data_IF_175371740912
#
_entry.id   IF_175371740912
#
_cell.length_a   1.000
_cell.length_b   1.000
_cell.length_c   1.000
_cell.angle_alpha   90.00
_cell.angle_beta   90.00
_cell.angle_gamma   90.00
#
_symmetry.space_group_name_H-M   'P 1'
#
loop_
_entity.id
_entity.type
_entity.pdbx_description
1 polymer ?
#
# COMPACT_ATOMS: atom_id res chain seq x y z
N UNK A 1 9.25 -6.42 -18.46
CA UNK A 1 9.08 -5.20 -17.49
C UNK A 1 7.79 -4.80 -17.60
N UNK A 2 7.01 -5.29 -15.95
CA UNK A 2 6.09 -4.69 -15.45
C UNK A 2 5.71 -3.38 -15.33
N UNK A 3 4.43 -2.60 -15.73
CA UNK A 3 4.12 -1.28 -15.33
C UNK A 3 4.85 -1.03 -13.52
N UNK A 4 4.02 -2.07 -13.08
CA UNK A 4 3.77 -1.88 -11.42
C UNK A 4 5.43 -1.45 -10.93
N UNK A 5 6.87 -2.60 -11.76
CA UNK A 5 7.77 -2.48 -11.26
C UNK A 5 8.27 -0.80 -11.48
N UNK A 6 7.76 -0.29 -12.81
CA UNK A 6 8.51 1.00 -12.99
C UNK A 6 7.88 2.12 -12.28
N UNK A 7 6.52 1.94 -11.72
CA UNK A 7 5.85 2.66 -10.45
C UNK A 7 6.68 2.80 -9.54
N UNK A 8 6.75 1.03 -8.91
CA UNK A 8 7.61 1.29 -7.63
C UNK A 8 8.89 1.48 -7.67
N UNK A 9 9.80 1.76 -8.77
CA UNK A 9 10.87 2.11 -8.91
C UNK A 9 10.42 3.81 -8.78
N UNK A 10 9.60 4.75 -9.30
CA UNK A 10 9.86 6.00 -9.21
C UNK A 10 9.08 6.18 -8.15
N UNK A 11 8.48 5.53 -7.33
CA UNK A 11 7.93 5.79 -6.30
C UNK A 11 9.61 5.89 -5.42
N UNK A 12 10.19 4.71 -4.84
CA UNK A 12 11.48 4.63 -4.26
C UNK A 12 12.48 5.94 -4.71
N UNK A 13 12.47 6.56 -6.13
CA UNK A 13 13.27 7.50 -6.77
C UNK A 13 12.91 8.61 -5.89
N UNK A 14 11.23 8.92 -6.09
CA UNK A 14 10.82 10.30 -5.95
C UNK A 14 10.54 11.17 -4.57
N UNK A 15 9.75 9.62 -3.74
CA UNK A 15 8.90 10.38 -2.66
C UNK A 15 10.51 10.46 -1.46
N UNK A 16 10.71 11.86 -1.19
CA UNK A 16 11.32 12.08 0.25
C UNK A 16 11.78 11.43 1.45
N UNK A 17 12.42 11.38 1.85
CA UNK A 17 12.70 10.54 3.21
C UNK A 17 11.71 9.01 3.19
N UNK A 18 11.48 8.34 1.58
CA UNK A 18 11.14 6.89 1.93
C UNK A 18 11.06 6.12 2.82
N UNK A 19 12.10 6.05 3.24
CA UNK A 19 13.08 4.60 3.99
C UNK A 19 12.68 5.46 5.70
N UNK A 20 12.38 6.24 6.10
CA UNK A 20 11.79 6.65 7.03
C UNK A 20 10.24 6.71 7.15
N UNK A 21 9.25 5.85 6.64
CA UNK A 21 7.77 5.92 6.45
C UNK A 21 6.95 4.41 6.66
N UNK A 22 6.59 4.96 8.09
CA UNK A 22 5.94 3.59 8.32
C UNK A 22 4.36 3.63 8.33
N UNK A 23 3.97 2.98 8.37
CA UNK A 23 2.45 2.76 8.30
C UNK A 23 1.27 2.81 9.74
N UNK A 24 1.10 3.94 9.38
CA UNK A 24 0.19 4.03 10.60
C UNK A 24 -1.45 3.08 10.81
N UNK A 25 -1.67 3.39 9.83
CA UNK A 25 -3.13 2.33 9.24
C UNK A 25 -3.17 1.57 8.52
N UNK A 26 -4.02 0.33 8.30
CA UNK A 26 -4.43 -0.58 6.89
C UNK A 26 -5.58 -0.69 7.28
N UNK A 27 -6.71 -0.99 6.09
CA UNK A 27 -7.96 -1.69 6.56
C UNK A 27 -7.96 -2.26 4.94
N UNK A 28 -8.45 -3.68 4.76
CA UNK A 28 -8.87 -4.04 3.57
C UNK A 28 -10.86 -4.16 3.81
N UNK A 29 -11.49 -3.52 3.23
CA UNK A 29 -12.73 -2.61 3.39
C UNK A 29 -13.48 -3.72 2.10
N UNK A 30 -14.74 -3.33 2.24
CA UNK A 30 -15.72 -4.18 1.21
C UNK A 30 -15.62 -3.64 -0.07
N UNK A 31 -15.59 -2.55 -0.62
CA UNK A 31 -15.06 -1.29 -1.65
C UNK A 31 -13.81 -1.07 -1.79
N UNK A 32 -13.35 -0.93 -0.82
CA UNK A 32 -11.45 -0.56 -0.85
C UNK A 32 -10.87 -0.62 -0.04
N UNK A 33 -9.76 -0.84 -0.24
CA UNK A 33 -8.84 -1.27 0.63
C UNK A 33 -8.00 0.30 0.97
N UNK A 34 -7.83 0.30 2.08
CA UNK A 34 -6.81 1.90 2.44
C UNK A 34 -5.65 1.62 3.27
N UNK A 35 -4.87 3.04 3.66
CA UNK A 35 -3.65 2.45 3.82
C UNK A 35 -3.30 4.54 4.36
N UNK A 36 -2.86 4.39 5.73
CA UNK A 36 -2.14 5.73 5.86
C UNK A 36 -1.38 5.65 6.42
N UNK A 37 -0.26 6.65 6.50
CA UNK A 37 1.19 6.44 6.65
C UNK A 37 1.38 7.61 7.99
N UNK A 38 2.36 7.25 8.86
CA UNK A 38 2.43 8.40 9.91
C UNK A 38 2.49 9.60 9.53
N UNK A 39 3.05 10.41 8.27
CA UNK A 39 2.75 11.31 7.82
C UNK A 39 1.56 11.98 7.40
N UNK A 40 0.38 11.34 8.07
CA UNK A 40 -0.44 11.85 7.59
C UNK A 40 -1.55 11.25 6.51
N UNK A 41 -0.70 11.11 5.15
CA UNK A 41 -1.11 10.69 3.97
C UNK A 41 -1.25 9.63 3.67
N UNK A 42 -2.75 9.57 2.73
CA UNK A 42 -3.24 8.31 3.04
C UNK A 42 -3.68 7.51 1.22
N UNK A 43 -3.87 6.71 1.00
CA UNK A 43 -3.84 6.13 -0.11
C UNK A 43 -5.11 4.99 -0.10
N UNK A 44 -5.62 4.56 -1.11
CA UNK A 44 -6.89 3.76 -1.51
C UNK A 44 -6.70 2.94 -2.60
N UNK A 45 -6.86 1.49 -2.57
CA UNK A 45 -6.91 0.14 -3.93
C UNK A 45 -8.12 -0.09 -3.87
N UNK A 46 -9.06 0.15 -5.40
CA UNK A 46 -10.30 -0.96 -5.38
C UNK A 46 -10.09 -2.59 -4.56
N UNK A 47 -11.43 -2.65 -3.83
CA UNK A 47 -10.48 -4.29 -3.09
C UNK A 47 -11.76 -5.28 -4.30
N UNK A 48 -10.50 -6.04 -4.41
CA UNK A 48 -11.19 -7.28 -5.38
C UNK A 48 -11.79 -8.12 -4.66
N UNK A 49 -12.88 -8.23 -3.78
CA UNK A 49 -13.36 -9.20 -3.02
C UNK A 49 -13.97 -10.63 -3.47
N UNK A 50 -13.87 -10.33 -4.88
CA UNK A 50 -14.68 -11.89 -5.71
C UNK A 50 -13.48 -12.34 -5.66
N UNK A 51 -12.30 -12.01 -6.30
CA UNK A 51 -10.90 -12.52 -6.23
C UNK A 51 -10.16 -13.05 -5.17
N UNK A 52 -10.85 -12.55 -3.86
CA UNK A 52 -10.04 -13.55 -2.84
C UNK A 52 -10.85 -14.15 -2.70
N UNK A 53 -9.48 -15.32 -1.93
CA UNK A 53 -10.29 -16.58 -2.21
C UNK A 53 -11.41 -16.60 -0.64
N UNK A 54 -12.01 -17.36 -0.58
CA UNK A 54 -13.35 -16.85 0.76
C UNK A 54 -13.14 -17.31 1.49
N UNK A 55 -11.71 -18.17 2.00
CA UNK A 55 -11.71 -19.05 3.06
C UNK A 55 -11.25 -17.89 4.51
N UNK A 56 -11.99 -17.63 5.51
CA UNK A 56 -11.86 -17.40 6.85
C UNK A 56 -11.20 -16.40 7.34
N UNK A 57 -11.44 -15.89 8.55
CA UNK A 57 -11.74 -14.56 9.42
C UNK A 57 -10.71 -13.81 8.98
N UNK A 58 -9.61 -14.37 8.56
CA UNK A 58 -8.35 -13.26 7.92
C UNK A 58 -7.87 -13.55 6.74
N UNK A 59 -8.34 -12.49 6.19
CA UNK A 59 -8.19 -11.89 4.84
C UNK A 59 -6.72 -11.68 4.64
N UNK A 60 -5.74 -11.55 5.48
CA UNK A 60 -4.20 -11.73 5.18
C UNK A 60 -3.91 -12.28 6.20
N UNK A 61 -2.64 -12.96 6.53
CA UNK A 61 -1.86 -13.80 6.74
C UNK A 61 -1.06 -12.47 7.98
N UNK A 62 -1.25 -11.46 7.47
CA UNK A 62 -0.18 -10.25 8.43
C UNK A 62 -0.87 -9.29 9.30
N UNK A 63 -2.46 -9.59 9.13
CA UNK A 63 -3.56 -8.94 9.76
C UNK A 63 -2.77 -8.74 11.32
N UNK A 64 -3.59 -7.63 11.42
CA UNK A 64 -2.89 -6.78 12.99
C UNK A 64 -1.53 -6.74 13.01
N UNK A 65 -0.51 -6.96 11.83
CA UNK A 65 1.06 -6.91 11.99
C UNK A 65 1.09 -6.04 11.06
N UNK A 66 0.07 -4.95 10.25
CA UNK A 66 0.77 -4.16 9.42
C UNK A 66 0.88 -2.38 9.69
N UNK A 67 0.88 -2.07 11.21
CA UNK A 67 1.02 -1.15 11.56
C UNK A 67 2.11 -0.98 12.00
N UNK A 68 2.87 0.16 11.94
CA UNK A 68 4.79 -0.20 12.52
C UNK A 68 5.64 -0.72 11.11
N UNK A 69 5.00 -1.29 10.22
CA UNK A 69 5.41 -1.84 9.15
C UNK A 69 6.03 -0.61 7.95
N UNK A 70 7.55 -0.96 7.69
CA UNK A 70 7.62 0.07 6.44
C UNK A 70 7.14 0.26 5.16
N UNK A 71 6.48 1.69 5.06
CA UNK A 71 5.83 1.72 3.73
C UNK A 71 6.27 1.18 2.59
N UNK A 72 7.86 1.21 2.37
CA UNK A 72 8.16 0.35 1.15
C UNK A 72 8.14 -1.27 1.16
N UNK A 73 7.96 -1.73 2.34
CA UNK A 73 7.94 -3.20 2.38
C UNK A 73 6.85 -3.58 1.98
N UNK A 74 5.67 -2.93 2.61
CA UNK A 74 4.43 -3.29 2.17
C UNK A 74 4.15 -2.52 0.52
N UNK A 75 4.72 -1.78 0.16
CA UNK A 75 4.34 -0.94 -1.05
C UNK A 75 5.03 -2.21 -2.43
N UNK A 76 6.16 -2.54 -1.98
CA UNK A 76 6.68 -4.24 -2.26
C UNK A 76 5.01 -5.55 -2.82
N UNK A 77 4.48 -5.20 -1.88
CA UNK A 77 3.33 -6.13 -2.30
C UNK A 77 2.74 -6.04 -3.38
N UNK A 78 2.60 -4.64 -3.65
CA UNK A 78 1.97 -4.91 -5.19
C UNK A 78 2.07 -5.90 -6.55
N UNK A 79 3.85 -6.71 -6.50
CA UNK A 79 4.10 -7.18 -7.26
C UNK A 79 3.71 -8.69 -6.76
N UNK A 80 2.88 -8.79 -5.71
CA UNK A 80 2.36 -10.22 -5.19
C UNK A 80 1.19 -11.03 -5.94
N UNK A 81 1.16 -12.02 -6.44
CA UNK A 81 -0.10 -12.70 -6.96
C UNK A 81 -1.15 -13.31 -6.11
N UNK A 82 -0.58 -13.11 -4.99
CA UNK A 82 -1.88 -13.07 -3.78
C UNK A 82 -2.50 -11.57 -4.07
N UNK A 83 -3.99 -11.42 -4.33
CA UNK A 83 -4.70 -10.40 -4.47
C UNK A 83 -4.96 -9.72 -3.15
N UNK A 84 -4.70 -10.18 -2.20
CA UNK A 84 -4.98 -9.31 -0.63
C UNK A 84 -3.52 -8.59 -0.47
N UNK A 85 -2.88 -9.45 -0.95
CA UNK A 85 -1.10 -8.53 -0.83
C UNK A 85 -0.76 -7.82 -1.66
N UNK A 86 -1.70 -8.13 -2.62
CA UNK A 86 -1.47 -6.91 -4.19
C UNK A 86 -2.13 -5.62 -4.07
N UNK A 87 -3.46 -5.29 -3.57
CA UNK A 87 -4.38 -4.73 -3.09
C UNK A 87 -3.93 -3.80 -1.90
N UNK A 88 -3.44 -4.24 -0.94
CA UNK A 88 -2.81 -3.94 0.26
C UNK A 88 -1.24 -2.74 -0.03
N UNK A 89 -0.56 -3.54 -1.51
CA UNK A 89 0.62 -2.81 -1.32
C UNK A 89 0.49 -1.93 -2.42
N UNK A 90 -1.09 -1.61 -3.37
CA UNK A 90 -1.11 -0.68 -4.53
C UNK A 90 -1.55 0.43 -3.67
N UNK A 91 -2.22 0.56 -2.53
CA UNK A 91 -2.68 1.05 -1.48
C UNK A 91 -1.94 2.26 -0.98
N UNK A 92 -0.80 1.36 -0.33
CA UNK A 92 0.00 1.68 0.18
C UNK A 92 1.03 2.91 -0.68
N UNK A 93 1.37 2.19 -2.29
CA UNK A 93 1.57 2.64 -3.21
C UNK A 93 1.20 4.36 -3.47
N UNK A 94 -0.46 4.34 -3.31
CA UNK A 94 -0.65 5.44 -3.85
C UNK A 94 -0.86 6.23 -2.36
N UNK A 95 -0.44 5.62 -1.42
CA UNK A 95 -0.21 6.81 -0.12
C UNK A 95 1.20 7.58 -0.46
N UNK A 96 2.13 7.11 -0.86
CA UNK A 96 3.26 6.93 -0.83
C UNK A 96 3.69 8.36 -2.30
N UNK A 97 2.70 8.32 -3.14
CA UNK A 97 2.74 8.92 -4.38
C UNK A 97 2.06 10.45 -3.66
N UNK A 98 0.90 10.37 -2.87
CA UNK A 98 0.01 11.54 -2.13
C UNK A 98 1.34 12.42 -1.62
N UNK A 99 1.91 11.54 -0.61
CA UNK A 99 3.30 12.42 0.19
C UNK A 99 4.08 13.26 -0.80
N UNK A 100 4.38 12.49 -2.25
CA UNK A 100 5.42 13.22 -3.60
C UNK A 100 4.69 14.41 -3.64
N UNK A 101 3.20 14.14 -4.03
CA UNK A 101 1.99 15.23 -4.62
C UNK A 101 2.02 16.14 -3.67
N UNK A 102 2.10 16.46 -2.70
CA UNK A 102 1.94 17.51 -1.40
C UNK A 102 3.29 18.12 -1.46
N UNK A 103 4.17 17.59 -1.46
CA UNK A 103 5.58 18.19 -1.22
C UNK A 103 5.86 18.55 -2.62
N UNK A 104 5.58 18.29 -4.23
CA UNK A 104 5.49 19.23 -5.19
C UNK A 104 5.00 20.44 -5.25
N UNK A 105 3.63 20.44 -4.11
CA UNK A 105 2.93 21.75 -4.18
C UNK A 105 3.22 23.08 -3.62
N UNK A 106 4.44 22.40 -2.84
CA UNK A 106 4.76 23.60 -1.93
C UNK A 106 6.15 23.82 -2.18
#
# INVERSE_FOLDING_TARGET
MRIVEQVLELVMKKVPRINGLTIKKACIGLGYTGVTLESGHAGLCHTLSHEMPPYCCQVNKRAGKISGSKAIDIANMARSWDVNESVLGFATLNALSQKFFDEVKQ
#
